data_IF_174292731053
#
_entry.id   IF_174292731053
#
_cell.length_a   1.000
_cell.length_b   1.000
_cell.length_c   1.000
_cell.angle_alpha   90.00
_cell.angle_beta   90.00
_cell.angle_gamma   90.00
#
_symmetry.space_group_name_H-M   'P 1'
#
loop_
_entity.id
_entity.type
_entity.pdbx_description
1 polymer ?
#
# COMPACT_ATOMS: atom_id res chain seq x y z
N UNK A 1 20.46 -45.73 -0.34
CA UNK A 1 20.22 -44.08 0.39
C UNK A 1 19.94 -43.14 -1.05
N UNK A 2 18.91 -42.57 -1.44
CA UNK A 2 18.49 -41.39 -1.82
C UNK A 2 17.02 -41.75 -1.85
N UNK A 3 16.30 -40.57 -1.29
CA UNK A 3 15.05 -40.34 -1.11
C UNK A 3 14.49 -39.14 -0.98
N UNK A 4 14.05 -38.31 -1.96
CA UNK A 4 12.92 -37.15 -1.15
C UNK A 4 13.56 -35.54 -0.64
N UNK A 5 14.82 -35.12 -1.86
CA UNK A 5 14.68 -33.62 -1.45
C UNK A 5 13.17 -32.90 -1.79
N UNK A 6 12.59 -32.85 -0.96
CA UNK A 6 11.82 -31.60 -0.75
C UNK A 6 11.96 -30.22 -1.39
N UNK A 7 11.04 -29.97 -2.48
CA UNK A 7 10.94 -28.27 -2.66
C UNK A 7 9.43 -28.00 -3.21
N UNK A 8 8.87 -27.40 -1.90
CA UNK A 8 7.82 -26.65 -1.63
C UNK A 8 7.91 -25.84 -2.38
N UNK A 9 7.10 -25.78 -4.06
CA UNK A 9 6.90 -24.79 -5.29
C UNK A 9 6.13 -23.91 -4.65
N UNK A 10 6.54 -22.63 -3.51
CA UNK A 10 6.21 -21.15 -3.47
C UNK A 10 6.89 -20.72 -4.62
N UNK A 11 5.31 -20.30 -5.40
CA UNK A 11 5.78 -19.86 -7.11
C UNK A 11 6.24 -18.10 -6.28
N UNK A 12 7.55 -18.47 -7.17
CA UNK A 12 8.33 -16.97 -6.76
C UNK A 12 8.13 -15.88 -7.94
N UNK A 13 7.41 -14.83 -6.78
CA UNK A 13 7.14 -13.95 -8.03
C UNK A 13 7.89 -12.98 -8.96
N UNK A 14 7.70 -12.57 -9.83
CA UNK A 14 8.10 -12.52 -10.80
C UNK A 14 9.60 -11.41 -10.78
N UNK A 15 10.70 -11.69 -10.85
CA UNK A 15 11.83 -10.67 -10.57
C UNK A 15 12.24 -9.35 -11.62
N UNK A 16 11.14 -8.39 -10.88
CA UNK A 16 10.89 -7.23 -11.79
C UNK A 16 11.83 -6.84 -11.20
N UNK A 17 13.00 -5.53 -11.67
CA UNK A 17 14.11 -4.60 -10.80
C UNK A 17 13.22 -4.05 -9.96
N UNK A 18 13.69 -3.87 -8.81
CA UNK A 18 12.86 -3.41 -7.70
C UNK A 18 13.55 -1.66 -7.88
N UNK A 19 12.71 -1.06 -7.91
CA UNK A 19 13.15 0.42 -8.04
C UNK A 19 12.51 1.08 -7.24
N UNK A 20 12.84 1.21 -5.46
CA UNK A 20 12.22 1.90 -4.61
C UNK A 20 12.19 3.18 -4.86
N UNK A 21 12.97 3.79 -5.66
CA UNK A 21 12.82 5.47 -6.62
C UNK A 21 11.15 5.65 -6.96
N UNK A 22 10.85 4.62 -7.50
CA UNK A 22 9.70 4.64 -8.32
C UNK A 22 8.76 5.03 -6.89
N UNK A 23 8.33 4.10 -6.30
CA UNK A 23 6.96 4.74 -5.21
C UNK A 23 8.05 5.98 -4.16
N UNK A 24 8.81 6.70 -4.32
CA UNK A 24 8.83 8.17 -3.75
C UNK A 24 8.52 9.04 -4.95
N UNK A 25 7.63 9.04 -5.77
CA UNK A 25 7.17 9.74 -6.61
C UNK A 25 5.81 10.31 -6.13
N UNK A 26 5.41 9.13 -4.88
CA UNK A 26 3.99 9.70 -4.60
C UNK A 26 4.19 10.31 -3.39
N UNK A 27 3.06 11.24 -3.62
CA UNK A 27 3.24 12.60 -2.23
C UNK A 27 3.35 11.70 -0.75
N UNK A 28 3.88 12.01 -0.18
CA UNK A 28 3.30 11.62 1.46
C UNK A 28 4.56 10.12 1.39
N UNK A 29 5.02 9.39 0.59
CA UNK A 29 5.68 8.10 0.77
C UNK A 29 6.89 8.53 1.40
N UNK A 30 7.48 8.58 2.40
CA UNK A 30 9.02 8.24 2.55
C UNK A 30 9.51 7.03 2.33
N UNK A 31 10.78 6.98 2.46
CA UNK A 31 11.86 6.13 2.19
C UNK A 31 11.50 4.90 2.85
N UNK A 32 11.08 4.62 3.96
CA UNK A 32 10.70 4.08 5.24
C UNK A 32 9.26 3.24 4.76
N UNK A 33 8.44 4.32 4.05
CA UNK A 33 7.14 3.77 3.39
C UNK A 33 7.18 2.97 2.53
N UNK A 34 8.14 3.48 1.36
CA UNK A 34 8.41 2.76 0.15
C UNK A 34 9.11 1.63 0.31
N UNK A 35 10.33 1.74 1.66
CA UNK A 35 10.37 0.19 1.80
C UNK A 35 9.77 -0.67 2.27
N UNK A 36 8.78 -0.32 2.98
CA UNK A 36 7.20 -1.20 3.69
C UNK A 36 6.67 -1.72 2.67
N UNK A 37 6.38 -0.83 1.40
CA UNK A 37 5.74 -1.38 0.27
C UNK A 37 6.57 -2.23 -0.51
N UNK A 38 7.90 -2.17 -0.77
CA UNK A 38 8.76 -2.80 -1.64
C UNK A 38 8.69 -4.48 -0.98
N UNK A 39 8.54 -4.56 0.82
CA UNK A 39 8.29 -5.92 1.69
C UNK A 39 6.92 -6.37 1.64
N UNK A 40 6.11 -5.58 1.14
CA UNK A 40 5.05 -6.04 1.04
C UNK A 40 4.98 -6.94 -0.29
N UNK A 41 5.48 -6.23 -1.31
CA UNK A 41 5.88 -6.96 -2.58
C UNK A 41 5.72 -6.35 -3.76
N UNK A 42 5.01 -4.52 -3.57
CA UNK A 42 4.94 -3.55 -4.40
C UNK A 42 6.14 -2.33 -4.28
N UNK A 43 6.32 -2.99 -5.83
CA UNK A 43 7.90 -2.10 -6.95
C UNK A 43 7.84 -1.00 -7.09
N UNK A 44 6.82 -0.96 -7.63
CA UNK A 44 6.16 0.32 -8.63
C UNK A 44 4.96 0.87 -8.33
N UNK A 45 4.84 2.06 -8.63
CA UNK A 45 3.36 2.66 -8.64
C UNK A 45 2.09 1.99 -9.12
N UNK A 46 2.58 1.66 -10.91
CA UNK A 46 1.33 0.94 -11.18
C UNK A 46 0.78 -0.57 -10.47
N UNK A 47 1.83 -1.25 -9.66
CA UNK A 47 1.58 -2.54 -9.02
C UNK A 47 -0.02 -1.87 -8.02
N UNK A 48 0.33 -0.43 -7.46
CA UNK A 48 -0.54 -0.13 -6.32
C UNK A 48 -1.99 0.03 -7.29
N UNK A 49 -1.84 0.20 -8.47
CA UNK A 49 -3.58 0.57 -9.24
C UNK A 49 -4.42 -0.69 -9.09
N UNK A 50 -5.31 -0.68 -8.54
CA UNK A 50 -6.18 -1.71 -7.86
C UNK A 50 -6.11 -2.09 -6.91
N UNK A 51 -5.04 -1.58 -6.50
CA UNK A 51 -5.01 -2.87 -4.91
C UNK A 51 -5.70 -1.88 -3.79
N UNK A 52 -6.05 -2.72 -2.93
CA UNK A 52 -7.07 -2.66 -1.88
C UNK A 52 -5.94 -1.96 -0.27
N UNK A 53 -6.04 -0.48 -0.37
CA UNK A 53 -5.36 0.36 0.64
C UNK A 53 -5.41 -0.10 1.95
N UNK A 54 -6.48 -0.90 2.73
CA UNK A 54 -7.43 -1.63 3.85
C UNK A 54 -6.15 -2.88 3.54
N UNK A 55 -6.43 -3.72 2.77
CA UNK A 55 -5.79 -4.93 2.52
C UNK A 55 -4.25 -4.53 2.89
N UNK A 56 -3.73 -3.95 2.41
CA UNK A 56 -2.22 -3.36 2.17
C UNK A 56 -1.76 -3.12 3.71
N UNK A 57 -2.46 -2.31 4.22
CA UNK A 57 -2.35 -1.83 5.67
C UNK A 57 -2.44 -2.67 6.66
N UNK A 58 -3.49 -4.02 6.51
CA UNK A 58 -3.58 -5.21 6.89
C UNK A 58 -2.49 -5.89 7.42
N UNK A 59 -1.72 -6.49 5.70
CA UNK A 59 -0.59 -6.86 5.51
C UNK A 59 0.41 -6.51 6.04
N UNK A 60 0.48 -5.05 6.33
CA UNK A 60 2.47 -4.29 7.22
C UNK A 60 2.11 -4.33 8.38
N UNK A 61 0.79 -3.94 8.93
CA UNK A 61 0.25 -4.67 10.19
C UNK A 61 0.93 -5.76 10.84
N UNK A 62 0.68 -6.70 10.13
CA UNK A 62 0.93 -8.30 10.06
C UNK A 62 2.21 -8.41 10.42
N UNK A 63 3.13 -7.76 8.93
CA UNK A 63 3.96 -7.77 8.88
C UNK A 63 5.55 -7.44 9.75
N UNK A 64 4.67 -6.07 10.13
CA UNK A 64 5.33 -5.46 11.43
C UNK A 64 4.95 -5.99 12.32
N UNK A 65 4.38 -6.45 12.95
CA UNK A 65 3.78 -7.48 14.44
C UNK A 65 3.43 -6.37 14.98
N UNK A 66 2.84 -5.35 14.58
CA UNK A 66 1.93 -4.35 15.50
C UNK A 66 0.79 -3.41 14.92
N UNK A 67 0.46 -2.58 15.46
CA UNK A 67 -0.47 -1.65 15.10
C UNK A 67 -0.13 -0.31 14.34
N UNK A 68 0.38 0.04 13.34
CA UNK A 68 0.77 1.13 12.46
C UNK A 68 -0.54 1.88 12.93
N UNK A 69 0.57 3.46 12.79
CA UNK A 69 -0.60 4.69 12.69
C UNK A 69 -1.61 4.93 11.37
N UNK A 70 -2.54 5.07 11.62
CA UNK A 70 -3.79 5.00 10.35
C UNK A 70 -3.20 6.24 9.47
N UNK A 71 -2.45 7.17 9.66
CA UNK A 71 -1.96 8.34 8.82
C UNK A 71 -1.11 7.05 7.78
N UNK A 72 -0.91 6.11 7.60
CA UNK A 72 -0.10 5.08 6.95
C UNK A 72 -1.31 4.58 6.12
N UNK A 73 -2.44 4.59 6.24
CA UNK A 73 -3.56 4.10 5.47
C UNK A 73 -3.68 4.79 4.78
N UNK A 74 -4.10 6.44 4.96
CA UNK A 74 -3.82 7.62 4.03
C UNK A 74 -3.40 7.64 3.13
N UNK A 75 -1.90 7.75 3.07
CA UNK A 75 -0.87 7.20 2.50
C UNK A 75 -1.10 5.89 1.12
N UNK A 76 -1.48 4.97 1.63
CA UNK A 76 -1.33 4.02 0.86
C UNK A 76 -2.87 4.24 -0.07
N UNK A 77 -3.67 4.90 0.45
CA UNK A 77 -5.61 5.78 -0.64
C UNK A 77 -4.90 6.36 -1.16
N UNK A 78 -3.84 7.71 -0.78
CA UNK A 78 -3.49 8.63 -1.87
C UNK A 78 -2.29 7.41 -3.07
N UNK A 79 -1.77 6.64 -2.64
CA UNK A 79 -0.50 6.07 -3.49
C UNK A 79 -1.47 5.12 -4.62
N UNK A 80 -2.87 4.51 -3.97
CA UNK A 80 -2.92 3.76 -4.79
C UNK A 80 -4.18 4.59 -6.23
N UNK A 81 -5.17 5.80 -5.42
CA UNK A 81 -5.41 6.51 -6.58
C UNK A 81 -4.59 7.49 -7.48
N UNK A 82 -2.87 8.09 -6.96
CA UNK A 82 -2.86 8.19 -7.73
C UNK A 82 -1.64 7.28 -8.59
N UNK A 83 -1.51 5.70 -8.76
CA UNK A 83 -1.63 4.85 -9.40
C UNK A 83 -2.33 4.51 -10.32
N UNK A 84 -3.82 4.88 -9.99
CA UNK A 84 -5.28 4.53 -11.12
C UNK A 84 -5.21 6.04 -12.13
N UNK A 85 -4.79 6.85 -11.57
CA UNK A 85 -5.22 8.54 -12.39
C UNK A 85 -4.12 8.74 -13.02
N UNK A 86 -4.33 8.78 -14.43
CA UNK A 86 -3.24 9.65 -15.15
C UNK A 86 -2.81 10.86 -14.79
N UNK A 87 -4.53 11.84 -14.38
CA UNK A 87 -4.42 12.97 -14.49
C UNK A 87 -4.97 13.33 -12.87
N UNK A 88 -4.16 12.69 -11.75
CA UNK A 88 -4.41 12.90 -10.14
C UNK A 88 -4.82 14.46 -9.82
N UNK A 89 -5.62 14.76 -9.66
CA UNK A 89 -5.98 16.14 -8.35
C UNK A 89 -4.97 16.50 -7.58
N UNK A 90 -4.33 17.50 -7.55
CA UNK A 90 -3.07 18.10 -6.57
C UNK A 90 -3.74 18.28 -5.72
N UNK A 91 -5.30 18.62 -4.98
CA UNK A 91 -5.74 18.87 -3.86
C UNK A 91 -5.90 17.25 -3.41
N UNK A 92 -5.79 16.35 -3.85
CA UNK A 92 -6.17 14.55 -3.72
C UNK A 92 -4.90 14.29 -3.53
N UNK A 93 -3.68 14.58 -3.90
CA UNK A 93 -2.87 14.18 -3.80
C UNK A 93 -2.07 14.54 -2.34
N UNK A 94 -2.63 15.19 -1.77
CA UNK A 94 -2.29 15.47 -0.22
C UNK A 94 -2.51 14.39 0.40
N UNK A 95 -1.89 13.55 1.40
CA UNK A 95 -1.87 12.21 2.38
C UNK A 95 -3.01 13.08 3.03
N UNK A 96 -3.36 13.77 3.67
CA UNK A 96 -4.08 14.44 4.97
C UNK A 96 -5.48 14.72 4.04
N UNK A 97 -5.53 14.92 2.46
CA UNK A 97 -6.91 14.70 2.44
C UNK A 97 -8.06 13.25 2.17
N UNK A 98 -7.42 12.19 2.15
CA UNK A 98 -7.41 11.48 2.16
C UNK A 98 -8.08 11.04 4.20
N UNK A 99 -7.92 11.94 5.01
CA UNK A 99 -7.92 11.48 6.01
C UNK A 99 -9.59 11.97 6.30
N UNK A 100 -10.18 11.19 7.05
CA UNK A 100 -11.78 10.95 7.45
C UNK A 100 -12.68 10.54 5.99
N UNK A 101 -12.05 10.53 4.79
CA UNK A 101 -12.64 9.54 3.38
C UNK A 101 -12.89 8.57 4.00
N UNK A 102 -13.78 7.88 4.80
CA UNK A 102 -14.04 6.38 4.90
C UNK A 102 -14.87 6.22 2.86
N UNK A 103 -14.67 4.85 2.50
CA UNK A 103 -14.71 4.29 1.77
C UNK A 103 -16.01 4.52 1.10
N UNK A 104 -16.92 4.77 0.13
CA UNK A 104 -17.62 4.69 -0.58
C UNK A 104 -18.32 3.13 0.66
N UNK A 105 -19.02 3.94 1.36
CA UNK A 105 -19.60 2.86 2.32
C UNK A 105 -19.94 3.02 4.14
N UNK A 106 -19.24 4.18 4.29
CA UNK A 106 -19.22 4.83 5.31
C UNK A 106 -19.43 6.46 5.73
N UNK A 107 -20.34 6.99 5.02
CA UNK A 107 -21.43 7.91 5.54
C UNK A 107 -21.95 7.63 6.65
N UNK A 108 -22.02 8.87 8.07
CA UNK A 108 -23.09 8.63 8.97
C UNK A 108 -23.06 7.80 9.91
N UNK A 109 -22.17 8.15 11.17
CA UNK A 109 -22.70 7.88 12.42
C UNK A 109 -22.30 9.45 12.93
N UNK A 110 -22.89 10.23 12.98
CA UNK A 110 -23.47 11.27 13.90
C UNK A 110 -23.42 10.53 15.31
N UNK A 111 -22.20 10.89 16.39
CA UNK A 111 -22.54 10.67 17.48
C UNK A 111 -22.72 11.77 18.28
N UNK A 112 -23.65 12.56 18.57
CA UNK A 112 -24.17 13.77 19.77
C UNK A 112 -23.97 13.22 20.86
N UNK A 113 -22.96 14.28 21.53
CA UNK A 113 -22.86 14.58 22.99
C UNK A 113 -22.65 15.79 22.90
#
# INVERSE_FOLDING_TARGET
MSGQANNSGRPRAPRSPRNPQDLRTIPGVGPSLAKDLVDLGFCRVSQLQGADPEQMYRRLCALRGGHIDRCVLYVFRCAVYYAGSDEPDPALLRWWAWKDRLGPGRACTEVSR
#
